data_IF_794683374169
#
_entry.id   IF_794683374169
#
_cell.length_a   1.000
_cell.length_b   1.000
_cell.length_c   1.000
_cell.angle_alpha   90.00
_cell.angle_beta   90.00
_cell.angle_gamma   90.00
#
_symmetry.space_group_name_H-M   'P 1'
#
loop_
_entity.id
_entity.type
_entity.pdbx_description
1 polymer ?
#
# COMPACT_ATOMS: atom_id res chain seq x y z
N UNK A 1 -71.13 50.21 22.67
CA UNK A 1 -70.44 49.21 21.54
C UNK A 1 -70.05 48.28 22.35
N UNK A 2 -71.32 47.19 23.40
CA UNK A 2 -70.98 46.10 22.58
C UNK A 2 -69.76 44.80 21.96
N UNK A 3 -70.11 44.26 22.92
CA UNK A 3 -70.23 42.57 23.03
C UNK A 3 -69.15 42.15 22.05
N UNK A 4 -68.27 40.94 22.12
CA UNK A 4 -68.76 39.34 22.76
C UNK A 4 -67.47 38.85 23.43
N UNK A 5 -68.12 38.40 24.16
CA UNK A 5 -67.49 36.44 24.67
C UNK A 5 -66.96 35.86 23.50
N UNK A 6 -66.11 35.05 23.83
CA UNK A 6 -66.00 33.27 23.73
C UNK A 6 -65.63 32.93 24.66
N UNK A 7 -65.93 32.46 25.31
CA UNK A 7 -65.41 30.76 26.36
C UNK A 7 -65.89 29.59 25.08
N UNK A 8 -64.93 28.97 25.05
CA UNK A 8 -65.01 27.36 24.42
C UNK A 8 -64.10 26.81 25.31
N UNK A 9 -64.73 25.59 25.94
CA UNK A 9 -64.01 24.41 26.74
C UNK A 9 -64.50 23.60 25.76
N UNK A 10 -63.27 22.85 25.70
CA UNK A 10 -63.28 21.53 24.97
C UNK A 10 -62.32 20.32 25.58
N UNK A 11 -62.17 19.60 26.44
CA UNK A 11 -61.83 18.54 27.01
C UNK A 11 -60.40 17.91 26.63
N UNK A 12 -59.76 17.25 27.46
CA UNK A 12 -58.72 16.33 27.45
C UNK A 12 -59.37 14.95 27.06
N UNK A 13 -57.60 14.64 26.52
CA UNK A 13 -57.33 13.24 26.88
C UNK A 13 -56.06 12.91 27.13
N UNK A 14 -55.58 13.11 28.49
CA UNK A 14 -54.73 11.97 28.91
C UNK A 14 -53.93 10.62 27.74
N UNK A 15 -52.43 11.10 27.69
CA UNK A 15 -51.77 9.70 26.93
C UNK A 15 -50.26 9.78 27.38
N UNK A 16 -50.12 9.04 29.02
CA UNK A 16 -48.86 8.15 28.22
C UNK A 16 -47.67 8.39 28.67
N UNK A 17 -47.22 8.73 30.02
CA UNK A 17 -45.47 8.20 30.51
C UNK A 17 -44.98 7.21 29.44
N UNK A 18 -44.12 7.61 28.22
CA UNK A 18 -43.44 6.58 28.03
C UNK A 18 -42.14 6.20 28.45
N UNK A 19 -41.72 5.47 28.61
CA UNK A 19 -40.18 5.13 29.47
C UNK A 19 -38.88 5.22 28.37
N UNK A 20 -37.62 5.92 28.54
CA UNK A 20 -36.97 5.25 28.09
C UNK A 20 -36.69 4.24 27.80
N UNK A 21 -36.83 3.37 26.38
CA UNK A 21 -36.16 1.80 26.43
C UNK A 21 -34.67 2.15 26.61
N UNK A 22 -33.53 1.94 27.20
CA UNK A 22 -32.26 1.56 26.70
C UNK A 22 -32.51 0.27 26.41
N UNK A 23 -32.19 0.42 24.77
CA UNK A 23 -32.20 -1.04 23.90
C UNK A 23 -30.01 -0.53 24.41
N UNK A 24 -29.45 -1.64 25.34
CA UNK A 24 -28.08 -1.91 25.38
C UNK A 24 -27.64 -2.93 23.76
N UNK A 25 -27.64 -2.07 22.41
CA UNK A 25 -26.84 -2.63 21.51
C UNK A 25 -25.65 -2.78 21.78
N UNK A 26 -24.99 -4.14 22.06
CA UNK A 26 -23.70 -4.68 22.00
C UNK A 26 -23.15 -4.59 21.13
N UNK A 27 -22.46 -3.48 20.83
CA UNK A 27 -21.61 -3.18 19.46
C UNK A 27 -20.35 -4.03 19.81
N UNK A 28 -20.17 -5.68 18.89
CA UNK A 28 -19.54 -6.49 18.66
C UNK A 28 -17.98 -5.54 18.53
N UNK A 29 -17.32 -5.81 19.46
CA UNK A 29 -15.92 -5.41 19.35
C UNK A 29 -15.48 -5.78 18.35
N UNK A 30 -14.81 -5.31 16.84
CA UNK A 30 -13.92 -5.90 15.97
C UNK A 30 -12.83 -6.31 16.15
N UNK A 31 -13.19 -7.75 16.47
CA UNK A 31 -11.70 -9.02 16.43
C UNK A 31 -10.78 -8.46 16.34
N UNK A 32 -9.36 -8.33 16.43
CA UNK A 32 -8.10 -7.55 16.46
C UNK A 32 -7.88 -8.73 15.70
N UNK A 33 -7.39 -8.42 14.03
CA UNK A 33 -6.79 -8.90 13.01
C UNK A 33 -5.40 -8.97 13.90
N UNK A 34 -4.53 -9.95 14.00
CA UNK A 34 -3.67 -10.52 14.15
C UNK A 34 -2.38 -9.57 13.15
N UNK A 35 -1.59 -8.49 13.56
CA UNK A 35 -0.29 -8.34 12.73
C UNK A 35 0.23 -9.64 12.22
N UNK A 36 0.52 -9.50 11.11
CA UNK A 36 1.74 -11.20 10.73
C UNK A 36 2.89 -10.40 12.11
N UNK A 37 3.64 -11.49 12.26
CA UNK A 37 4.71 -11.63 13.35
C UNK A 37 5.63 -10.99 12.54
N UNK A 38 6.31 -9.72 12.95
CA UNK A 38 7.22 -9.03 12.28
C UNK A 38 8.80 -9.71 12.77
N UNK A 39 8.74 -11.15 11.66
CA UNK A 39 10.74 -10.92 11.80
C UNK A 39 11.87 -9.97 11.94
N UNK A 40 12.36 -10.03 13.09
CA UNK A 40 13.75 -9.12 12.94
C UNK A 40 14.15 -8.86 11.34
N UNK A 41 13.85 -7.52 10.76
CA UNK A 41 14.22 -7.30 9.80
C UNK A 41 15.85 -7.02 9.98
N UNK A 42 16.25 -6.71 10.52
CA UNK A 42 17.90 -7.04 10.90
C UNK A 42 18.28 -8.44 10.22
N UNK A 43 17.45 -9.69 10.78
CA UNK A 43 18.76 -10.69 10.18
C UNK A 43 18.02 -10.86 8.50
N UNK A 44 16.71 -10.76 8.13
CA UNK A 44 16.79 -10.58 6.79
C UNK A 44 17.48 -10.53 6.25
N UNK A 45 17.79 -8.88 5.80
CA UNK A 45 18.86 -7.64 5.56
C UNK A 45 20.27 -8.91 5.70
N UNK A 46 20.59 -8.88 6.50
CA UNK A 46 21.79 -9.79 7.00
C UNK A 46 21.98 -10.94 5.61
N UNK A 47 20.96 -11.81 6.13
CA UNK A 47 21.25 -12.67 4.55
C UNK A 47 21.47 -12.66 3.58
N UNK A 48 20.61 -11.46 2.92
CA UNK A 48 20.47 -10.84 1.50
C UNK A 48 21.66 -9.95 1.62
N UNK A 49 22.63 -9.48 2.53
CA UNK A 49 23.38 -8.67 1.97
C UNK A 49 24.35 -9.70 1.73
N UNK A 50 25.13 -10.95 2.55
CA UNK A 50 25.68 -12.55 1.96
C UNK A 50 25.35 -12.52 0.50
N UNK A 51 24.41 -12.49 0.28
CA UNK A 51 24.21 -12.64 -1.32
C UNK A 51 24.98 -11.76 -2.39
N UNK A 52 23.90 -10.48 -1.93
CA UNK A 52 24.67 -10.05 -2.64
C UNK A 52 26.08 -9.45 -2.47
N UNK A 53 26.85 -9.17 -1.39
CA UNK A 53 28.12 -9.65 -1.13
C UNK A 53 29.32 -11.09 -2.08
N UNK A 54 28.32 -11.80 -2.07
CA UNK A 54 28.70 -13.33 -2.80
C UNK A 54 29.11 -12.79 -4.44
N UNK A 55 27.54 -12.16 -4.85
CA UNK A 55 27.62 -12.70 -6.41
C UNK A 55 27.53 -11.51 -6.69
N UNK A 56 27.40 -10.08 -6.42
CA UNK A 56 27.27 -9.03 -7.18
C UNK A 56 28.04 -8.00 -6.85
N UNK A 57 29.13 -7.80 -5.81
CA UNK A 57 29.84 -7.01 -5.32
C UNK A 57 30.92 -7.04 -5.84
N UNK A 58 30.99 -8.45 -6.11
CA UNK A 58 32.85 -8.38 -6.79
C UNK A 58 32.82 -7.51 -8.26
N UNK A 59 31.92 -7.46 -8.69
CA UNK A 59 31.92 -6.53 -9.92
C UNK A 59 31.08 -5.01 -9.77
N UNK A 60 30.49 -5.01 -8.89
CA UNK A 60 29.57 -3.87 -8.79
C UNK A 60 29.51 -2.75 -7.19
N UNK A 61 31.15 -2.38 -7.18
CA UNK A 61 31.57 -1.94 -6.02
C UNK A 61 32.34 -0.78 -6.43
N UNK A 62 32.58 -0.35 -4.86
CA UNK A 62 33.38 1.32 -5.27
C UNK A 62 34.62 1.52 -5.84
N UNK A 63 35.52 0.16 -6.51
CA UNK A 63 36.21 0.24 -7.32
C UNK A 63 36.36 0.19 -8.54
N UNK A 64 35.45 -0.91 -9.13
CA UNK A 64 35.03 -1.49 -10.22
C UNK A 64 34.21 -0.66 -10.94
N UNK A 65 33.25 0.03 -10.05
CA UNK A 65 31.51 0.87 -10.37
C UNK A 65 31.07 0.02 -12.03
N UNK A 66 30.99 -1.30 -11.60
CA UNK A 66 30.29 -1.31 -13.31
C UNK A 66 28.74 -1.37 -13.53
N UNK A 67 28.15 -0.94 -14.71
CA UNK A 67 27.45 -0.11 -14.77
C UNK A 67 27.11 1.22 -13.90
N UNK A 68 28.12 1.72 -13.15
CA UNK A 68 27.60 3.21 -12.66
C UNK A 68 27.21 2.61 -11.23
N UNK A 69 27.29 1.18 -10.13
CA UNK A 69 26.45 0.85 -8.94
C UNK A 69 27.38 0.41 -8.12
N UNK A 70 27.80 1.11 -7.03
CA UNK A 70 28.37 0.02 -5.83
C UNK A 70 27.51 -0.40 -4.53
N UNK A 71 27.09 -1.39 -4.81
CA UNK A 71 26.45 -2.30 -4.15
C UNK A 71 26.90 -2.56 -3.09
N UNK A 72 28.03 -2.71 -2.32
CA UNK A 72 29.21 -3.01 -1.49
C UNK A 72 28.66 -1.55 -0.43
N UNK A 73 28.40 -0.74 -0.78
CA UNK A 73 27.43 0.38 0.02
C UNK A 73 25.79 0.91 -0.04
N UNK A 74 25.24 -0.09 -0.76
CA UNK A 74 23.86 0.11 -0.48
C UNK A 74 23.53 -0.38 0.71
N UNK A 75 22.68 0.55 1.54
CA UNK A 75 22.01 -0.12 2.89
C UNK A 75 20.79 -0.73 2.60
N UNK A 76 20.75 -1.78 3.19
CA UNK A 76 19.81 -2.93 3.00
C UNK A 76 18.63 -2.80 3.90
N UNK A 77 19.32 -2.20 5.32
CA UNK A 77 18.44 -1.58 6.33
C UNK A 77 16.96 -0.74 5.99
N UNK A 78 17.69 0.30 5.25
CA UNK A 78 17.18 1.91 4.58
C UNK A 78 17.00 1.32 3.27
N UNK A 79 17.13 -0.15 2.44
CA UNK A 79 16.74 -0.15 1.06
C UNK A 79 15.78 1.31 0.48
N UNK A 80 14.34 1.66 1.33
CA UNK A 80 13.68 3.09 0.63
C UNK A 80 14.48 4.47 0.29
N UNK A 81 15.40 3.87 1.43
CA UNK A 81 16.47 5.41 1.12
C UNK A 81 17.08 5.90 -0.21
N UNK A 82 17.38 4.43 -1.07
CA UNK A 82 18.02 3.93 -2.17
C UNK A 82 16.82 3.44 -2.78
N UNK A 83 15.51 3.66 -2.96
CA UNK A 83 14.55 2.82 -4.27
C UNK A 83 14.74 2.93 -5.77
N UNK A 84 15.43 4.01 -6.07
CA UNK A 84 15.77 4.11 -7.70
C UNK A 84 17.37 2.86 -7.69
N UNK A 85 18.50 2.13 -7.51
CA UNK A 85 18.82 1.45 -7.31
C UNK A 85 18.53 0.16 -6.69
N UNK A 86 17.46 0.17 -5.73
CA UNK A 86 16.90 -1.17 -5.33
C UNK A 86 16.55 -1.53 -6.89
N UNK A 87 15.38 -0.84 -6.95
CA UNK A 87 14.55 -0.89 -8.38
C UNK A 87 15.40 -1.61 -9.35
N UNK A 88 16.42 -0.88 -9.46
CA UNK A 88 17.51 -1.46 -10.93
C UNK A 88 17.58 -2.44 -10.84
N UNK A 89 18.03 -2.61 -9.12
CA UNK A 89 18.61 -4.59 -9.38
C UNK A 89 17.70 -5.19 -9.35
N UNK A 90 16.55 -5.49 -8.72
CA UNK A 90 15.64 -5.98 -9.14
C UNK A 90 14.70 -6.09 -10.56
N UNK A 91 14.57 -4.93 -11.20
CA UNK A 91 14.67 -4.90 -12.56
C UNK A 91 15.88 -5.93 -13.24
N UNK A 92 16.94 -5.95 -13.04
CA UNK A 92 18.16 -6.96 -13.84
C UNK A 92 18.59 -8.52 -13.31
N UNK A 93 17.88 -8.72 -12.23
CA UNK A 93 17.65 -9.99 -11.29
C UNK A 93 16.61 -10.80 -12.10
N UNK A 94 14.91 -10.22 -12.32
CA UNK A 94 14.12 -10.68 -12.61
C UNK A 94 14.24 -10.97 -14.02
N UNK A 95 14.83 -9.91 -15.07
CA UNK A 95 14.79 -9.96 -16.36
C UNK A 95 16.08 -11.30 -16.20
N UNK A 96 16.92 -12.12 -15.62
CA UNK A 96 17.97 -13.36 -15.86
C UNK A 96 19.50 -12.32 -16.23
N UNK A 97 19.45 -10.92 -16.18
CA UNK A 97 20.73 -10.48 -16.93
C UNK A 97 21.74 -10.91 -16.00
N UNK A 98 21.79 -11.02 -14.61
CA UNK A 98 22.63 -10.78 -13.65
C UNK A 98 22.20 -12.03 -12.29
N UNK A 99 23.66 -12.47 -12.41
CA UNK A 99 25.10 -12.37 -12.31
C UNK A 99 25.32 -12.48 -13.84
N UNK A 100 26.13 -11.89 -14.88
CA UNK A 100 26.26 -12.47 -16.03
C UNK A 100 26.68 -13.79 -16.27
N UNK A 101 26.79 -14.63 -17.87
CA UNK A 101 26.92 -15.53 -17.94
C UNK A 101 28.22 -15.97 -17.68
N UNK A 102 28.73 -17.01 -17.57
CA UNK A 102 30.10 -17.87 -16.88
C UNK A 102 30.73 -16.77 -15.57
N UNK A 103 29.02 -16.36 -14.64
CA UNK A 103 29.77 -16.15 -13.37
C UNK A 103 29.02 -16.92 -12.85
N UNK A 104 29.42 -16.95 -11.04
CA UNK A 104 28.75 -18.10 -10.38
C UNK A 104 27.62 -17.22 -10.06
N UNK A 105 26.31 -18.63 -10.03
CA UNK A 105 24.81 -18.00 -9.95
C UNK A 105 24.35 -18.95 -8.81
N UNK A 106 23.87 -17.60 -7.93
CA UNK A 106 22.77 -18.83 -6.28
C UNK A 106 22.34 -19.69 -7.00
N UNK A 107 21.56 -20.88 -6.66
CA UNK A 107 20.42 -21.43 -6.88
C UNK A 107 19.36 -20.97 -6.99
N UNK A 108 18.15 -21.22 -7.94
CA UNK A 108 16.76 -20.46 -7.97
C UNK A 108 16.12 -20.04 -6.57
N UNK A 109 15.97 -20.69 -5.90
CA UNK A 109 15.35 -20.46 -4.78
C UNK A 109 16.15 -19.66 -4.21
N UNK A 110 16.96 -18.85 -3.62
CA UNK A 110 18.08 -18.00 -3.14
C UNK A 110 17.83 -17.09 -3.72
N UNK A 111 18.15 -17.02 -5.44
CA UNK A 111 17.73 -15.89 -6.30
C UNK A 111 16.17 -15.40 -6.06
N UNK A 112 15.27 -16.13 -6.20
CA UNK A 112 13.91 -15.36 -6.01
C UNK A 112 13.78 -15.31 -4.50
N UNK A 113 14.66 -15.74 -3.40
CA UNK A 113 14.32 -15.42 -2.19
C UNK A 113 14.79 -13.92 -2.23
N UNK A 114 16.15 -13.19 -2.25
CA UNK A 114 16.63 -12.38 -2.69
C UNK A 114 15.59 -11.22 -3.51
N UNK A 115 14.98 -11.40 -4.71
CA UNK A 115 14.27 -10.14 -5.36
C UNK A 115 13.21 -10.43 -4.47
N UNK A 116 12.31 -11.56 -3.89
CA UNK A 116 11.28 -11.27 -3.54
C UNK A 116 11.47 -10.22 -1.58
N UNK A 117 12.66 -10.18 -1.57
CA UNK A 117 12.54 -9.44 -0.29
C UNK A 117 12.77 -8.13 -0.35
N UNK A 118 14.01 -7.85 -1.75
CA UNK A 118 14.02 -6.49 -1.80
C UNK A 118 13.29 -5.76 -2.57
N UNK A 119 11.77 -6.50 -2.97
CA UNK A 119 10.46 -5.93 -3.55
C UNK A 119 9.84 -5.59 -2.34
N UNK A 120 9.62 -6.73 -1.33
CA UNK A 120 8.89 -6.15 -0.02
C UNK A 120 9.65 -5.13 0.46
N UNK A 121 10.80 -4.75 0.81
CA UNK A 121 11.60 -3.72 1.58
C UNK A 121 11.00 -2.26 0.55
N UNK A 122 11.41 -2.57 -0.94
CA UNK A 122 10.75 -1.15 -1.30
C UNK A 122 9.38 -0.65 -1.11
N UNK A 123 8.58 -1.51 -1.84
CA UNK A 123 7.25 -1.18 -1.17
C UNK A 123 6.83 -1.12 -0.02
N UNK A 124 7.25 -1.85 0.92
CA UNK A 124 7.27 -1.18 2.52
C UNK A 124 7.64 0.48 2.88
N UNK A 125 8.49 0.58 1.97
CA UNK A 125 8.89 2.03 2.06
C UNK A 125 8.63 2.81 1.16
N UNK A 126 7.47 2.56 0.33
CA UNK A 126 7.05 3.80 -0.69
C UNK A 126 6.26 4.32 0.35
N UNK A 127 5.87 5.61 -0.13
CA UNK A 127 5.32 6.50 0.48
C UNK A 127 3.64 6.14 -0.01
N UNK A 128 3.06 6.00 1.09
CA UNK A 128 1.55 5.75 0.76
C UNK A 128 1.25 6.71 0.65
N UNK A 129 0.72 6.66 -0.85
CA UNK A 129 -0.07 7.71 -1.57
C UNK A 129 -1.57 7.49 -0.77
N UNK A 130 -1.64 7.85 0.30
CA UNK A 130 -2.85 8.32 0.94
C UNK A 130 -3.67 9.71 -0.02
N UNK A 131 -4.74 9.22 -0.76
CA UNK A 131 -4.72 10.56 -1.76
C UNK A 131 -5.29 11.68 -0.68
N UNK A 132 -5.83 12.90 -1.05
CA UNK A 132 -6.32 13.45 0.02
C UNK A 132 -7.84 13.34 0.30
N UNK A 133 -7.71 13.63 1.91
CA UNK A 133 -9.34 13.64 2.46
C UNK A 133 -9.91 13.75 1.66
N UNK A 134 -10.90 13.21 0.68
CA UNK A 134 -11.62 13.74 -0.41
C UNK A 134 -11.87 12.82 -1.56
N UNK A 135 -11.03 11.57 -1.77
CA UNK A 135 -11.26 10.86 -2.79
C UNK A 135 -12.50 10.91 -2.80
N UNK A 136 -13.14 11.48 -4.00
CA UNK A 136 -14.60 11.15 -4.97
C UNK A 136 -14.24 9.75 -5.43
N UNK A 137 -14.83 8.63 -5.23
CA UNK A 137 -15.01 7.87 -6.45
C UNK A 137 -15.48 8.61 -7.56
N UNK A 138 -14.06 8.15 -8.55
CA UNK A 138 -14.34 8.57 -9.81
C UNK A 138 -15.49 8.16 -10.84
N UNK A 139 -16.25 9.51 -10.66
CA UNK A 139 -17.19 8.88 -12.15
C UNK A 139 -17.40 8.37 -13.54
N UNK A 140 -17.95 8.11 -14.27
CA UNK A 140 -18.02 7.22 -15.17
C UNK A 140 -17.82 8.09 -15.65
N UNK A 141 -17.80 9.01 -16.08
CA UNK A 141 -16.81 10.30 -17.07
C UNK A 141 -15.51 10.54 -17.07
N UNK A 142 -14.84 10.79 -15.66
CA UNK A 142 -13.82 10.72 -14.91
C UNK A 142 -13.10 9.71 -15.09
N UNK A 143 -13.79 8.33 -15.13
CA UNK A 143 -12.73 6.81 -15.34
C UNK A 143 -12.41 6.97 -16.58
N UNK A 144 -13.42 7.36 -18.33
CA UNK A 144 -13.34 7.19 -19.27
C UNK A 144 -12.30 8.25 -19.66
N UNK A 145 -11.84 9.48 -19.27
CA UNK A 145 -10.85 10.41 -18.99
C UNK A 145 -9.44 9.82 -18.54
N UNK A 146 -9.89 9.76 -17.18
CA UNK A 146 -8.27 9.05 -16.71
C UNK A 146 -7.59 7.75 -17.59
N UNK A 147 -8.40 6.82 -18.24
CA UNK A 147 -8.07 5.54 -19.15
C UNK A 147 -7.49 6.57 -19.94
N UNK A 148 -7.96 7.45 -20.93
CA UNK A 148 -7.38 8.20 -22.19
C UNK A 148 -6.17 8.70 -21.53
N UNK A 149 -6.26 9.35 -20.51
CA UNK A 149 -5.10 10.34 -20.02
C UNK A 149 -3.79 9.70 -19.93
N UNK A 150 -3.89 8.56 -19.00
CA UNK A 150 -2.69 7.67 -19.12
C UNK A 150 -2.39 6.44 -19.39
N UNK A 151 -3.51 5.95 -20.11
CA UNK A 151 -3.19 4.97 -21.57
C UNK A 151 -3.23 5.37 -22.82
N UNK A 152 -3.84 6.32 -23.02
CA UNK A 152 -4.11 6.43 -24.00
C UNK A 152 -5.20 6.16 -24.67
N UNK A 153 -6.08 5.13 -24.18
CA UNK A 153 -7.46 4.67 -24.99
C UNK A 153 -8.69 4.93 -24.75
N UNK A 154 -9.92 5.04 -25.64
CA UNK A 154 -10.95 5.49 -25.85
C UNK A 154 -11.24 4.44 -25.30
N UNK A 155 -12.57 4.44 -24.32
CA UNK A 155 -13.41 3.86 -24.05
C UNK A 155 -14.78 4.48 -23.18
N UNK A 156 -15.35 3.39 -23.43
CA UNK A 156 -16.93 3.76 -23.27
C UNK A 156 -17.42 2.54 -22.15
N UNK A 157 -17.17 3.44 -20.55
CA UNK A 157 -17.76 2.61 -19.35
C UNK A 157 -18.61 2.86 -19.66
N UNK A 158 -20.08 3.51 -19.86
CA UNK A 158 -21.29 2.63 -20.22
C UNK A 158 -21.65 1.68 -20.54
N UNK A 159 -20.70 1.39 -21.33
CA UNK A 159 -20.88 -0.54 -21.85
C UNK A 159 -20.46 -1.71 -20.81
N UNK A 160 -19.49 -1.33 -19.45
CA UNK A 160 -19.25 -2.47 -18.87
C UNK A 160 -19.37 -1.83 -16.98
N UNK A 161 -19.84 -0.87 -16.55
CA UNK A 161 -20.09 -0.77 -15.23
C UNK A 161 -21.47 -0.02 -15.34
#
# INVERSE_FOLDING_TARGET
MRVVFFVVACLAPMSLLVPPGRSADTVPTPKTAASPSARPQTLDASAQRAVLDRYCVVCHNAKLKTGNLELDKLDLVHLGDHAETGEKVVRKLRAGMMPPAGMPRPDPATMNGLITWMEKELDRSAATYLPAPGLHRLNRTEYNNAIRDVLGLQVDATKFL
#
